data_IF_489266444821
#
_entry.id   IF_489266444821
#
_cell.length_a   1.000
_cell.length_b   1.000
_cell.length_c   1.000
_cell.angle_alpha   90.00
_cell.angle_beta   90.00
_cell.angle_gamma   90.00
#
_symmetry.space_group_name_H-M   'P 1'
#
loop_
_entity.id
_entity.type
_entity.pdbx_description
1 polymer ?
#
# COMPACT_ATOMS: atom_id res chain seq x y z
N UNK A 1 31.36 -62.65 -7.24
CA UNK A 1 29.69 -62.39 -7.30
C UNK A 1 30.06 -60.90 -6.95
N UNK A 2 29.28 -60.12 -8.06
CA UNK A 2 29.01 -58.69 -7.99
C UNK A 2 28.26 -58.46 -7.15
N UNK A 3 28.41 -57.66 -6.09
CA UNK A 3 27.22 -57.40 -5.08
C UNK A 3 26.58 -55.91 -6.12
N UNK A 4 25.92 -55.73 -6.92
CA UNK A 4 25.00 -55.26 -6.93
C UNK A 4 23.65 -54.45 -5.83
N UNK A 5 24.18 -53.15 -5.80
CA UNK A 5 24.03 -52.35 -4.56
C UNK A 5 22.31 -52.23 -4.99
N UNK A 6 21.70 -52.58 -4.43
CA UNK A 6 20.25 -52.25 -5.12
C UNK A 6 20.26 -50.02 -5.05
N UNK A 7 19.77 -50.07 -5.96
CA UNK A 7 19.55 -48.58 -6.33
C UNK A 7 18.90 -47.51 -4.78
N UNK A 8 18.10 -48.41 -4.29
CA UNK A 8 17.71 -47.71 -2.94
C UNK A 8 18.61 -47.49 -1.71
N UNK A 9 19.71 -48.71 -1.65
CA UNK A 9 20.85 -48.59 -1.03
C UNK A 9 21.80 -47.23 -1.26
N UNK A 10 22.18 -46.72 -1.98
CA UNK A 10 22.75 -45.62 -2.21
C UNK A 10 22.36 -44.12 -2.01
N UNK A 11 21.24 -44.11 -1.47
CA UNK A 11 20.90 -42.80 -1.69
C UNK A 11 20.65 -42.23 -2.74
N UNK A 12 20.79 -42.24 -3.53
CA UNK A 12 20.80 -41.36 -4.80
C UNK A 12 19.18 -41.18 -5.12
N UNK A 13 18.32 -41.88 -5.17
CA UNK A 13 16.89 -41.84 -5.24
C UNK A 13 16.20 -40.91 -4.53
N UNK A 14 17.06 -40.78 -3.13
CA UNK A 14 16.19 -39.75 -1.94
C UNK A 14 16.75 -38.59 -2.54
N UNK A 15 18.23 -38.11 -3.04
CA UNK A 15 18.89 -36.93 -3.66
C UNK A 15 17.59 -36.02 -4.58
N UNK A 16 17.72 -37.24 -5.53
CA UNK A 16 16.69 -36.93 -6.63
C UNK A 16 14.88 -36.49 -6.46
N UNK A 17 14.57 -37.10 -5.30
CA UNK A 17 13.32 -36.83 -4.81
C UNK A 17 13.26 -35.49 -4.38
N UNK A 18 13.99 -35.26 -3.19
CA UNK A 18 14.37 -33.71 -3.00
C UNK A 18 14.62 -32.53 -3.54
N UNK A 19 15.48 -32.62 -4.43
CA UNK A 19 16.00 -31.74 -5.75
C UNK A 19 15.17 -31.55 -6.59
N UNK A 20 14.19 -32.78 -6.94
CA UNK A 20 13.08 -32.55 -7.31
C UNK A 20 11.83 -31.83 -6.80
N UNK A 21 11.71 -32.32 -6.00
CA UNK A 21 10.57 -31.30 -4.95
C UNK A 21 10.77 -29.99 -4.67
N UNK A 22 11.73 -29.94 -4.48
CA UNK A 22 12.59 -28.34 -4.57
C UNK A 22 12.42 -27.45 -5.56
N UNK A 23 12.54 -28.16 -6.62
CA UNK A 23 12.30 -27.51 -8.23
C UNK A 23 11.16 -27.19 -8.43
N UNK A 24 10.18 -28.26 -7.93
CA UNK A 24 9.02 -28.05 -8.07
C UNK A 24 8.12 -27.16 -7.03
N UNK A 25 8.75 -27.01 -5.82
CA UNK A 25 8.67 -25.74 -4.92
C UNK A 25 8.59 -24.13 -5.45
N UNK A 26 9.96 -24.43 -5.98
CA UNK A 26 10.08 -23.28 -6.81
C UNK A 26 9.02 -22.86 -8.13
N UNK A 27 9.14 -23.88 -8.60
CA UNK A 27 8.25 -23.77 -10.02
C UNK A 27 6.74 -23.51 -9.75
N UNK A 28 6.54 -23.68 -8.40
CA UNK A 28 5.17 -23.30 -8.30
C UNK A 28 5.08 -21.98 -7.25
N UNK A 29 5.72 -21.41 -6.77
CA UNK A 29 6.02 -20.43 -6.40
C UNK A 29 6.20 -18.93 -8.03
N UNK A 30 7.06 -19.41 -7.97
CA UNK A 30 7.21 -18.41 -9.63
C UNK A 30 5.84 -18.91 -10.68
N UNK A 31 5.29 -19.73 -10.77
CA UNK A 31 4.01 -19.99 -11.50
C UNK A 31 2.64 -19.16 -10.79
N UNK A 32 2.83 -19.78 -9.43
CA UNK A 32 1.81 -18.67 -8.70
C UNK A 32 2.35 -17.36 -8.63
N UNK A 33 3.50 -16.63 -8.00
CA UNK A 33 3.71 -15.03 -8.22
C UNK A 33 3.21 -14.52 -9.67
N UNK A 34 3.83 -15.53 -10.92
CA UNK A 34 3.39 -15.27 -12.29
C UNK A 34 1.76 -14.79 -12.34
N UNK A 35 1.16 -15.95 -11.88
CA UNK A 35 -0.13 -16.00 -11.99
C UNK A 35 -0.95 -14.61 -11.71
N UNK A 36 -0.41 -14.22 -10.29
CA UNK A 36 -0.85 -12.65 -9.53
C UNK A 36 -0.15 -11.87 -10.81
N UNK A 37 0.50 -11.26 -11.19
CA UNK A 37 1.35 -10.30 -12.13
C UNK A 37 0.53 -10.47 -13.19
N UNK A 38 0.20 -11.47 -14.06
CA UNK A 38 -0.35 -11.31 -15.01
C UNK A 38 -1.82 -11.35 -14.82
N UNK A 39 -2.91 -11.86 -13.96
CA UNK A 39 -3.82 -11.50 -13.48
C UNK A 39 -4.62 -9.94 -12.98
N UNK A 40 -3.16 -9.27 -12.22
CA UNK A 40 -3.36 -7.97 -11.58
C UNK A 40 -2.84 -6.90 -12.63
N UNK A 41 -1.63 -7.22 -13.73
CA UNK A 41 -1.49 -6.79 -14.81
C UNK A 41 -2.77 -6.38 -15.89
N UNK A 42 -3.34 -7.38 -16.01
CA UNK A 42 -4.86 -6.99 -16.80
C UNK A 42 -5.54 -6.50 -16.43
N UNK A 43 -5.62 -6.27 -15.19
CA UNK A 43 -7.13 -5.23 -14.17
C UNK A 43 -7.22 -4.07 -15.30
N UNK A 44 -5.40 -3.64 -15.49
CA UNK A 44 -5.68 -2.14 -16.01
C UNK A 44 -5.97 -1.73 -17.36
N UNK A 45 -6.02 -3.16 -17.93
CA UNK A 45 -6.31 -3.21 -19.43
C UNK A 45 -7.93 -2.43 -19.56
N UNK A 46 -7.58 -1.59 -20.83
CA UNK A 46 -8.25 -1.15 -21.37
C UNK A 46 -9.85 -1.35 -22.43
N UNK A 47 -10.26 -2.48 -21.31
CA UNK A 47 -11.06 -2.84 -22.61
C UNK A 47 -12.39 -2.02 -23.44
N UNK A 48 -13.12 -2.56 -24.61
CA UNK A 48 -13.74 -2.02 -25.00
C UNK A 48 -15.35 -2.02 -24.23
N UNK A 49 -15.94 -1.00 -24.66
CA UNK A 49 -17.63 -0.73 -23.69
C UNK A 49 -18.38 -1.39 -24.97
N UNK A 50 -19.61 -2.21 -24.07
CA UNK A 50 -20.32 -3.00 -25.00
C UNK A 50 -21.30 -2.05 -25.17
N UNK A 51 -22.13 -1.77 -26.03
CA UNK A 51 -24.03 -1.71 -25.95
C UNK A 51 -24.67 -2.70 -26.25
N UNK A 52 -25.42 -3.56 -24.78
CA UNK A 52 -26.10 -4.42 -24.57
C UNK A 52 -27.32 -4.06 -24.82
N UNK A 53 -28.46 -4.62 -25.69
CA UNK A 53 -29.63 -3.82 -26.24
C UNK A 53 -30.35 -5.59 -25.42
N UNK A 54 -31.46 -5.13 -24.69
CA UNK A 54 -31.91 -6.55 -23.93
C UNK A 54 -33.82 -5.90 -24.45
N UNK A 55 -34.47 -6.80 -24.41
CA UNK A 55 -35.71 -6.57 -24.72
C UNK A 55 -36.60 -5.05 -24.29
N UNK A 56 -36.45 -4.69 -23.10
CA UNK A 56 -36.83 -3.89 -22.61
C UNK A 56 -35.74 -2.78 -22.01
N UNK A 57 -34.90 -3.30 -21.81
CA UNK A 57 -34.13 -2.14 -21.76
C UNK A 57 -32.99 -2.26 -22.31
N UNK A 58 -31.15 -1.10 -22.25
CA UNK A 58 -29.87 -1.43 -22.86
C UNK A 58 -28.79 -1.21 -21.76
N UNK A 59 -28.19 -1.68 -21.75
CA UNK A 59 -26.55 -1.92 -20.62
C UNK A 59 -25.26 -1.16 -21.68
N UNK A 60 -24.71 -0.13 -20.98
CA UNK A 60 -23.52 -0.63 -21.33
C UNK A 60 -22.45 -0.74 -20.46
N UNK A 61 -21.11 -1.68 -21.15
CA UNK A 61 -20.35 -1.75 -19.44
C UNK A 61 -19.28 -2.55 -20.59
N UNK A 62 -18.01 -3.43 -19.53
CA UNK A 62 -17.24 -4.39 -20.52
C UNK A 62 -17.84 -5.85 -19.98
N UNK A 63 -17.34 -6.16 -21.31
CA UNK A 63 -17.57 -7.75 -20.75
C UNK A 63 -16.32 -8.65 -20.17
N UNK A 64 -16.49 -8.71 -18.74
CA UNK A 64 -15.30 -9.16 -17.89
C UNK A 64 -15.27 -10.84 -17.69
N UNK A 65 -15.96 -11.49 -17.84
CA UNK A 65 -16.54 -12.88 -18.30
C UNK A 65 -17.45 -13.44 -18.90
N UNK A 66 -17.39 -14.63 -19.22
CA UNK A 66 -18.46 -15.42 -20.41
C UNK A 66 -18.24 -16.91 -19.66
N UNK A 67 -19.93 -17.18 -19.00
CA UNK A 67 -19.71 -18.81 -18.87
C UNK A 67 -20.64 -19.57 -19.47
N UNK A 68 -20.64 -20.88 -19.99
CA UNK A 68 -21.05 -21.36 -21.07
C UNK A 68 -21.97 -22.17 -20.15
N UNK A 69 -23.39 -22.34 -20.14
CA UNK A 69 -24.61 -23.35 -19.69
C UNK A 69 -25.20 -23.96 -20.92
N UNK A 70 -24.71 -24.79 -21.64
CA UNK A 70 -25.35 -25.68 -22.62
C UNK A 70 -26.98 -26.29 -22.28
N UNK A 71 -27.56 -26.70 -21.46
CA UNK A 71 -28.50 -27.00 -20.98
C UNK A 71 -29.27 -26.12 -19.90
N UNK A 72 -28.89 -25.21 -19.97
CA UNK A 72 -29.77 -23.83 -19.42
C UNK A 72 -31.00 -23.40 -20.23
N UNK A 73 -32.29 -23.37 -19.15
CA UNK A 73 -33.63 -22.64 -20.07
C UNK A 73 -33.20 -21.22 -20.31
N UNK A 74 -32.60 -20.83 -19.69
CA UNK A 74 -31.85 -19.22 -19.84
C UNK A 74 -31.00 -19.09 -21.20
N UNK A 75 -30.49 -20.16 -22.06
CA UNK A 75 -29.92 -19.63 -23.03
C UNK A 75 -28.48 -20.49 -22.62
N UNK A 76 -27.82 -20.65 -24.12
CA UNK A 76 -26.40 -21.48 -23.70
C UNK A 76 -25.23 -21.30 -23.28
N UNK A 77 -25.52 -19.65 -22.92
CA UNK A 77 -24.43 -19.08 -21.70
C UNK A 77 -25.09 -17.96 -21.20
N UNK A 78 -23.93 -17.53 -20.34
CA UNK A 78 -24.18 -15.96 -19.84
C UNK A 78 -22.78 -14.95 -19.30
N UNK A 79 -22.69 -14.04 -20.04
CA UNK A 79 -21.73 -12.72 -19.56
C UNK A 79 -22.32 -12.20 -18.80
N UNK A 80 -20.84 -12.28 -17.80
CA UNK A 80 -20.71 -11.19 -16.58
C UNK A 80 -20.30 -9.19 -17.37
N UNK A 81 -20.97 -8.68 -16.71
CA UNK A 81 -20.63 -7.10 -17.44
C UNK A 81 -20.41 -6.30 -16.32
N UNK A 82 -19.44 -5.76 -16.23
CA UNK A 82 -19.07 -4.38 -15.64
C UNK A 82 -20.09 -2.90 -15.73
N UNK A 83 -21.18 -2.92 -15.39
CA UNK A 83 -21.98 -2.27 -15.73
C UNK A 83 -21.93 -0.95 -15.41
N UNK A 84 -21.24 -0.84 -14.06
CA UNK A 84 -20.55 0.92 -13.86
C UNK A 84 -21.57 1.65 -12.75
N UNK A 85 -21.67 2.62 -13.27
CA UNK A 85 -22.54 4.12 -12.97
C UNK A 85 -23.05 3.56 -11.21
N UNK A 86 -22.36 2.82 -10.14
CA UNK A 86 -23.03 2.21 -8.78
C UNK A 86 -24.24 3.65 -8.20
N UNK A 87 -23.75 4.84 -8.47
CA UNK A 87 -24.84 6.17 -8.02
C UNK A 87 -26.04 5.62 -8.72
N UNK A 88 -26.28 5.24 -10.10
CA UNK A 88 -28.00 4.76 -10.79
C UNK A 88 -28.29 3.65 -9.91
N UNK A 89 -27.63 2.22 -9.88
CA UNK A 89 -27.66 1.02 -9.99
C UNK A 89 -27.02 0.45 -8.70
N UNK A 90 -26.63 0.61 -7.63
CA UNK A 90 -26.05 0.26 -6.56
C UNK A 90 -24.74 -0.82 -6.67
N UNK A 91 -24.73 -1.52 -7.83
CA UNK A 91 -23.82 -2.48 -8.29
C UNK A 91 -23.41 -2.30 -9.64
N UNK A 92 -21.90 -3.18 -9.49
CA UNK A 92 -21.10 -2.49 -10.46
C UNK A 92 -21.51 -3.61 -11.66
N UNK A 93 -21.55 -4.84 -11.16
CA UNK A 93 -21.49 -6.36 -12.34
C UNK A 93 -22.90 -6.97 -12.14
N UNK A 94 -23.18 -7.16 -13.31
CA UNK A 94 -24.65 -7.53 -13.50
C UNK A 94 -24.16 -8.88 -14.61
N UNK A 95 -25.20 -10.08 -14.27
CA UNK A 95 -25.18 -11.38 -15.04
C UNK A 95 -26.25 -11.14 -15.92
N UNK A 96 -25.65 -11.55 -17.80
CA UNK A 96 -27.01 -11.41 -18.52
C UNK A 96 -26.95 -12.45 -18.72
N UNK A 97 -28.18 -12.67 -19.65
CA UNK A 97 -28.35 -14.60 -20.10
C UNK A 97 -28.38 -14.28 -21.39
N UNK A 98 -28.06 -15.47 -22.38
CA UNK A 98 -28.45 -15.09 -23.74
C UNK A 98 -29.36 -14.96 -24.13
N UNK A 99 -30.14 -15.60 -24.05
CA UNK A 99 -31.78 -15.30 -24.24
C UNK A 99 -32.40 -13.82 -24.17
N UNK A 100 -31.63 -13.44 -23.40
CA UNK A 100 -32.36 -11.56 -22.88
C UNK A 100 -31.19 -10.47 -23.98
N UNK A 101 -30.19 -10.90 -24.63
CA UNK A 101 -29.29 -10.46 -25.65
C UNK A 101 -29.80 -10.54 -26.78
N UNK A 102 -30.33 -9.02 -27.25
CA UNK A 102 -31.22 -8.79 -29.04
C UNK A 102 -29.65 -8.40 -29.42
N UNK A 103 -28.65 -7.64 -28.88
CA UNK A 103 -27.45 -7.14 -29.89
C UNK A 103 -26.80 -6.65 -28.93
N UNK A 104 -25.32 -6.71 -29.19
CA UNK A 104 -23.98 -6.16 -28.92
C UNK A 104 -23.37 -5.08 -29.64
N UNK A 105 -23.30 -4.01 -29.55
CA UNK A 105 -22.67 -3.04 -30.28
C UNK A 105 -21.23 -2.49 -29.76
N UNK A 106 -20.67 -2.07 -30.39
CA UNK A 106 -19.00 -1.35 -29.35
C UNK A 106 -19.31 0.20 -30.43
N UNK A 107 -20.20 0.97 -29.20
CA UNK A 107 -20.60 2.34 -29.99
C UNK A 107 -19.09 3.42 -30.06
N UNK A 108 -18.64 4.10 -30.90
CA UNK A 108 -17.97 4.74 -30.79
C UNK A 108 -17.88 5.93 -30.20
N UNK A 109 -18.82 6.70 -29.71
CA UNK A 109 -19.52 7.89 -28.54
C UNK A 109 -19.56 7.38 -27.82
N UNK A 110 -19.40 6.42 -27.20
CA UNK A 110 -19.22 5.96 -25.35
C UNK A 110 -18.25 6.63 -24.53
N UNK A 111 -18.22 7.25 -23.79
CA UNK A 111 -16.92 7.32 -22.58
C UNK A 111 -17.47 6.83 -21.42
N UNK A 112 -15.92 6.58 -20.78
CA UNK A 112 -15.43 5.84 -20.18
C UNK A 112 -15.36 7.38 -18.96
N UNK A 113 -15.85 7.74 -17.36
CA UNK A 113 -15.38 8.40 -16.60
C UNK A 113 -15.49 7.67 -15.65
N UNK A 114 -13.58 7.91 -15.26
CA UNK A 114 -13.06 7.50 -13.71
C UNK A 114 -13.76 8.50 -12.95
N UNK A 115 -13.94 8.12 -11.46
CA UNK A 115 -14.52 9.04 -10.62
C UNK A 115 -13.76 9.36 -9.52
N UNK A 116 -14.05 10.21 -8.86
CA UNK A 116 -13.33 10.34 -7.23
C UNK A 116 -14.72 8.99 -6.14
N UNK A 117 -15.24 9.01 -6.71
CA UNK A 117 -16.50 8.18 -5.68
C UNK A 117 -17.31 7.62 -6.75
N UNK A 118 -18.08 6.58 -6.35
CA UNK A 118 -19.00 5.62 -7.06
C UNK A 118 -18.44 4.97 -8.53
N UNK A 119 -16.99 4.48 -8.52
CA UNK A 119 -16.79 3.54 -9.74
C UNK A 119 -16.93 4.83 -11.02
N UNK A 120 -16.49 3.70 -12.21
CA UNK A 120 -16.56 4.51 -13.72
C UNK A 120 -17.69 4.59 -13.81
N UNK A 121 -18.32 5.51 -14.67
CA UNK A 121 -19.28 6.19 -15.15
C UNK A 121 -19.24 5.52 -17.02
N UNK A 122 -20.06 4.92 -17.04
CA UNK A 122 -20.64 4.54 -18.91
C UNK A 122 -21.45 5.58 -19.81
N UNK A 123 -21.22 6.22 -20.35
CA UNK A 123 -22.37 6.99 -21.35
C UNK A 123 -21.94 8.07 -22.52
N UNK A 124 -22.95 8.63 -22.75
CA UNK A 124 -22.37 9.79 -23.84
C UNK A 124 -23.40 10.85 -23.17
N UNK A 125 -22.12 11.84 -23.66
CA UNK A 125 -21.98 12.97 -23.53
C UNK A 125 -23.59 13.75 -24.03
N UNK A 126 -24.27 14.48 -23.03
CA UNK A 126 -25.40 15.15 -23.72
C UNK A 126 -25.13 16.79 -23.21
N UNK A 127 -25.15 17.36 -22.45
CA UNK A 127 -24.05 18.63 -22.11
C UNK A 127 -23.10 19.11 -21.73
N UNK A 128 -22.26 20.08 -21.74
CA UNK A 128 -21.18 20.63 -20.81
C UNK A 128 -21.17 22.07 -20.56
N UNK A 129 -21.31 22.50 -19.30
CA UNK A 129 -20.96 23.73 -18.61
C UNK A 129 -19.56 24.23 -17.74
N UNK A 130 -19.37 25.09 -18.38
CA UNK A 130 -18.02 25.70 -17.26
C UNK A 130 -18.52 26.96 -16.77
N UNK A 131 -18.25 27.42 -15.56
CA UNK A 131 -18.28 28.84 -15.29
C UNK A 131 -19.74 29.36 -15.71
N UNK A 132 -20.75 28.45 -15.97
CA UNK A 132 -22.26 28.95 -16.12
C UNK A 132 -22.33 29.13 -17.86
N UNK A 133 -21.20 29.19 -18.62
CA UNK A 133 -20.94 28.53 -19.92
C UNK A 133 -21.57 27.22 -20.54
N UNK A 134 -22.34 27.46 -21.71
CA UNK A 134 -22.78 25.96 -21.91
C UNK A 134 -21.67 25.52 -23.37
N UNK A 135 -21.54 24.52 -23.55
CA UNK A 135 -20.13 24.31 -24.64
C UNK A 135 -20.70 22.85 -25.17
N UNK A 136 -22.03 22.72 -25.13
CA UNK A 136 -22.92 21.16 -25.65
C UNK A 136 -22.51 20.81 -27.14
N UNK A 137 -22.60 22.34 -27.92
CA UNK A 137 -21.93 22.09 -29.58
C UNK A 137 -20.52 22.01 -30.10
N UNK A 138 -20.00 21.97 -28.85
CA UNK A 138 -18.51 22.28 -29.46
C UNK A 138 -17.79 21.04 -29.72
N UNK A 139 -17.27 21.29 -31.30
CA UNK A 139 -16.36 20.20 -31.97
C UNK A 139 -15.12 20.04 -30.93
N UNK A 140 -14.94 20.72 -29.92
CA UNK A 140 -13.83 20.89 -29.47
C UNK A 140 -13.72 20.39 -27.74
N UNK A 141 -15.13 19.42 -26.93
CA UNK A 141 -15.56 19.36 -26.16
C UNK A 141 -14.20 18.65 -25.35
N UNK A 142 -13.22 17.36 -26.06
CA UNK A 142 -12.53 16.75 -25.61
C UNK A 142 -11.43 17.87 -25.00
N UNK A 143 -11.05 18.85 -26.29
CA UNK A 143 -9.84 19.94 -25.56
C UNK A 143 -10.68 20.63 -24.41
N UNK A 144 -11.72 21.07 -24.12
CA UNK A 144 -12.38 21.83 -23.66
C UNK A 144 -12.33 21.04 -21.83
N UNK A 145 -12.65 19.84 -22.00
CA UNK A 145 -13.26 19.25 -20.54
C UNK A 145 -11.45 18.63 -20.23
N UNK A 146 -10.54 18.04 -20.93
CA UNK A 146 -9.08 17.83 -21.01
C UNK A 146 -8.43 18.70 -19.62
N UNK A 147 -8.57 20.05 -20.87
CA UNK A 147 -7.81 21.69 -20.09
C UNK A 147 -8.50 21.97 -18.75
N UNK A 148 -10.03 21.57 -18.28
CA UNK A 148 -10.54 22.08 -17.68
C UNK A 148 -10.54 21.37 -15.94
N UNK A 149 -10.10 19.65 -16.33
CA UNK A 149 -9.72 18.52 -15.78
C UNK A 149 -8.48 18.72 -15.13
N UNK A 150 -7.33 19.23 -16.00
CA UNK A 150 -5.95 19.62 -15.85
C UNK A 150 -5.97 20.89 -14.86
N UNK A 151 -7.03 21.79 -14.87
CA UNK A 151 -6.93 22.94 -14.12
C UNK A 151 -7.65 22.87 -12.88
N UNK A 152 -8.51 21.92 -12.75
CA UNK A 152 -9.06 20.96 -11.90
C UNK A 152 -8.15 20.19 -10.45
N UNK A 153 -7.65 19.44 -11.36
CA UNK A 153 -6.33 18.88 -10.82
C UNK A 153 -5.22 19.94 -10.01
N UNK A 154 -5.00 20.72 -10.54
CA UNK A 154 -3.79 21.54 -10.02
C UNK A 154 -4.52 22.42 -9.06
N UNK A 155 -5.41 23.12 -8.93
CA UNK A 155 -6.64 23.10 -7.81
C UNK A 155 -6.66 22.82 -6.75
N UNK A 156 -7.30 21.15 -6.96
CA UNK A 156 -7.07 19.99 -5.75
C UNK A 156 -5.48 19.92 -5.46
N UNK A 157 -4.67 19.98 -6.01
CA UNK A 157 -3.32 19.84 -5.36
C UNK A 157 -2.79 21.15 -4.49
N UNK A 158 -3.57 22.54 -5.06
CA UNK A 158 -3.45 23.69 -4.12
C UNK A 158 -4.32 23.45 -3.14
N UNK A 159 -5.26 22.61 -2.93
CA UNK A 159 -6.20 22.37 -1.59
C UNK A 159 -5.06 21.54 -1.04
N UNK A 160 -4.75 20.45 -1.33
CA UNK A 160 -3.85 19.70 -0.72
C UNK A 160 -2.65 20.24 0.07
N UNK A 161 -1.81 21.11 -0.50
CA UNK A 161 -1.14 21.69 0.15
C UNK A 161 -1.58 22.46 0.86
N UNK A 162 -2.44 22.91 0.95
CA UNK A 162 -3.00 24.06 2.23
C UNK A 162 -3.36 23.56 3.11
N UNK A 163 -3.84 22.03 3.33
CA UNK A 163 -4.76 21.06 3.73
C UNK A 163 -3.74 20.78 4.59
N UNK A 164 -3.13 20.06 3.82
CA UNK A 164 -1.58 18.96 4.64
C UNK A 164 0.02 20.19 4.77
N UNK A 165 0.11 20.73 4.50
CA UNK A 165 1.29 21.76 4.77
C UNK A 165 0.98 23.34 5.56
N UNK A 166 0.03 24.21 5.09
CA UNK A 166 0.15 25.52 5.36
C UNK A 166 -0.70 24.99 6.85
N UNK A 167 -2.05 24.57 6.79
CA UNK A 167 -2.82 24.19 8.10
C UNK A 167 -2.43 23.69 8.98
N UNK A 168 -1.86 22.24 8.52
CA UNK A 168 -1.08 21.74 9.15
C UNK A 168 0.36 21.83 9.87
N UNK A 169 1.22 23.03 9.36
CA UNK A 169 2.02 24.16 10.20
C UNK A 169 1.87 24.67 11.05
N UNK A 170 0.47 25.47 11.08
CA UNK A 170 -0.44 26.49 11.78
C UNK A 170 -1.11 25.39 13.03
N UNK A 171 -1.34 24.75 13.14
CA UNK A 171 -2.08 23.63 14.02
C UNK A 171 -1.24 23.26 14.56
N UNK A 172 0.34 22.75 13.93
CA UNK A 172 1.26 22.16 14.84
C UNK A 172 1.97 23.80 15.98
N UNK A 173 2.13 25.03 15.16
CA UNK A 173 2.40 25.91 16.04
C UNK A 173 1.39 26.46 16.87
N UNK A 174 0.01 26.23 16.70
CA UNK A 174 -0.86 26.56 17.67
C UNK A 174 -1.27 25.64 18.90
N UNK A 175 -0.54 24.71 18.72
CA UNK A 175 -0.75 23.21 19.64
C UNK A 175 1.02 23.74 20.49
N UNK A 176 2.12 23.75 19.74
CA UNK A 176 3.30 24.37 20.43
C UNK A 176 3.01 25.30 21.53
N UNK A 177 2.34 26.28 21.21
CA UNK A 177 1.55 27.35 21.99
C UNK A 177 1.13 27.44 23.01
N UNK A 178 -0.14 26.16 23.18
CA UNK A 178 -0.98 25.73 24.08
C UNK A 178 -0.35 25.10 24.97
N UNK A 179 0.72 24.25 24.33
CA UNK A 179 1.39 23.54 25.26
C UNK A 179 2.35 24.00 26.54
N UNK A 180 2.84 25.69 25.80
CA UNK A 180 3.80 26.25 26.40
C UNK A 180 3.29 27.33 27.61
N UNK A 181 1.61 27.33 27.02
CA UNK A 181 0.63 27.96 28.58
C UNK A 181 0.14 27.32 29.13
N UNK A 182 0.03 26.16 28.86
CA UNK A 182 -0.12 24.62 30.04
C UNK A 182 0.97 24.84 31.24
N UNK A 183 2.71 24.61 30.12
CA UNK A 183 3.39 24.62 31.25
C UNK A 183 3.21 25.89 32.25
N UNK A 184 3.08 27.22 31.74
CA UNK A 184 3.16 28.27 32.50
C UNK A 184 1.96 28.57 34.05
N UNK A 185 1.03 28.02 33.64
CA UNK A 185 0.15 27.55 34.20
C UNK A 185 -0.33 26.64 35.67
N UNK A 186 0.84 25.32 35.00
CA UNK A 186 1.48 24.73 35.98
C UNK A 186 2.16 24.98 36.56
N UNK A 187 3.02 26.27 36.37
CA UNK A 187 4.39 26.87 37.11
C UNK A 187 3.61 27.95 37.60
N UNK A 188 2.48 28.22 37.74
CA UNK A 188 1.36 29.28 38.69
C UNK A 188 1.92 30.33 37.96
N UNK A 189 1.93 30.56 36.66
CA UNK A 189 1.72 31.41 35.94
C UNK A 189 0.99 32.06 34.92
N UNK A 190 -0.12 32.64 35.67
CA UNK A 190 -0.99 33.24 34.57
C UNK A 190 -1.18 34.21 33.74
N UNK A 191 -0.90 35.03 33.97
CA UNK A 191 -0.70 36.57 33.41
C UNK A 191 1.14 37.08 33.73
N UNK A 192 1.26 37.91 33.32
CA UNK A 192 2.46 38.68 32.34
C UNK A 192 3.22 38.78 31.31
N UNK A 193 3.87 39.54 30.63
CA UNK A 193 4.48 39.82 29.05
C UNK A 193 4.59 38.62 28.60
N UNK A 194 5.10 37.42 29.11
CA UNK A 194 5.13 36.26 28.30
C UNK A 194 4.02 35.53 27.83
N UNK A 195 3.34 35.40 28.93
CA UNK A 195 1.77 34.86 28.79
C UNK A 195 1.12 35.51 28.06
N UNK A 196 1.10 37.00 27.86
CA UNK A 196 0.35 37.92 26.75
C UNK A 196 1.07 37.73 25.39
N UNK A 197 2.28 37.83 25.27
CA UNK A 197 3.37 37.42 23.87
C UNK A 197 2.71 35.84 23.46
N UNK A 198 2.51 35.20 24.09
CA UNK A 198 2.07 33.91 23.80
C UNK A 198 0.67 34.04 23.06
N UNK A 199 -0.33 34.95 24.11
CA UNK A 199 -1.57 34.71 23.36
C UNK A 199 -1.57 35.51 22.36
N UNK A 200 -1.09 36.81 22.33
CA UNK A 200 -0.91 37.75 20.94
C UNK A 200 -0.69 36.66 19.73
N UNK A 201 0.62 35.73 19.82
CA UNK A 201 1.09 34.95 18.49
C UNK A 201 0.00 33.92 18.53
N UNK A 202 -0.91 33.33 19.34
CA UNK A 202 -2.33 32.40 19.12
C UNK A 202 -3.29 33.25 18.33
N UNK A 203 -3.36 34.66 18.76
CA UNK A 203 -4.58 35.14 17.94
C UNK A 203 -4.19 35.76 16.59
N UNK A 204 -2.73 35.61 15.81
CA UNK A 204 -2.37 36.06 14.94
C UNK A 204 -2.19 33.97 13.76
N UNK A 205 -1.80 33.41 14.55
CA UNK A 205 -2.20 32.06 14.13
C UNK A 205 -3.48 31.80 13.56
N UNK A 206 -4.63 31.87 14.54
CA UNK A 206 -5.87 32.09 14.64
C UNK A 206 -6.74 33.03 13.24
N UNK A 207 -6.04 34.18 13.11
CA UNK A 207 -6.35 35.21 12.10
C UNK A 207 -5.80 34.60 11.04
N UNK A 208 -4.53 33.65 10.49
CA UNK A 208 -4.07 33.22 9.42
C UNK A 208 -4.51 31.60 9.26
N UNK A 209 -4.96 30.65 9.95
CA UNK A 209 -5.82 29.75 9.99
C UNK A 209 -7.31 30.45 9.21
N UNK A 210 -7.58 30.91 9.75
CA UNK A 210 -9.65 31.52 9.27
C UNK A 210 -9.35 31.98 7.23
N UNK A 211 -8.05 32.66 7.50
CA UNK A 211 -7.37 33.14 5.89
C UNK A 211 -7.53 32.23 4.98
N UNK A 212 -6.60 31.17 5.94
CA UNK A 212 -6.45 29.38 5.10
C UNK A 212 -7.63 29.01 4.43
N UNK A 213 -8.67 28.69 5.58
CA UNK A 213 -10.11 28.62 5.42
C UNK A 213 -10.72 28.71 4.32
N UNK A 214 -10.78 30.75 4.13
CA UNK A 214 -11.26 31.32 3.24
C UNK A 214 -10.45 31.35 1.91
N UNK A 215 -9.02 31.42 1.65
CA UNK A 215 -8.42 30.67 0.49
C UNK A 215 -9.11 29.19 0.21
N UNK A 216 -9.37 28.33 0.92
CA UNK A 216 -9.69 26.84 0.54
C UNK A 216 -10.99 27.31 -0.38
N UNK A 217 -12.46 27.80 0.74
CA UNK A 217 -13.25 28.08 0.09
C UNK A 217 -13.17 28.89 -1.69
N UNK A 218 -12.60 29.56 -1.48
CA UNK A 218 -12.36 29.91 -2.86
C UNK A 218 -11.99 29.23 -3.82
N UNK A 219 -10.68 28.76 -3.63
CA UNK A 219 -10.38 27.56 -4.57
C UNK A 219 -11.25 26.73 -4.88
N UNK A 220 -11.87 26.06 -3.73
CA UNK A 220 -13.47 25.39 -3.71
C UNK A 220 -14.18 25.65 -4.85
N UNK A 221 -14.74 26.98 -4.94
CA UNK A 221 -15.69 27.54 -5.57
C UNK A 221 -14.94 27.85 -7.07
N UNK A 222 -13.37 27.36 -7.37
CA UNK A 222 -12.93 27.46 -9.05
C UNK A 222 -13.15 26.41 -9.73
N UNK A 223 -13.68 25.48 -8.80
CA UNK A 223 -13.84 24.40 -9.33
C UNK A 223 -15.31 23.55 -10.09
N UNK A 224 -16.18 24.73 -10.20
CA UNK A 224 -17.02 25.36 -10.29
C UNK A 224 -17.37 24.79 -11.88
N UNK A 225 -17.85 23.62 -12.43
CA UNK A 225 -18.27 22.84 -13.57
C UNK A 225 -18.98 21.62 -13.47
N UNK A 226 -19.91 21.22 -14.26
CA UNK A 226 -20.69 19.91 -14.60
C UNK A 226 -21.00 19.50 -16.38
N UNK A 227 -20.58 18.21 -16.15
CA UNK A 227 -20.95 17.43 -17.50
C UNK A 227 -22.46 16.54 -17.05
N UNK A 228 -23.56 16.52 -17.93
CA UNK A 228 -24.39 16.28 -18.24
C UNK A 228 -24.40 14.49 -18.96
N UNK A 229 -24.37 13.56 -18.78
CA UNK A 229 -24.07 12.16 -19.57
C UNK A 229 -25.68 11.61 -19.61
N UNK A 230 -25.86 10.65 -20.73
CA UNK A 230 -26.63 9.85 -20.77
C UNK A 230 -26.26 8.50 -20.67
N UNK A 231 -26.52 7.60 -19.46
CA UNK A 231 -26.56 5.70 -19.48
C UNK A 231 -27.39 5.60 -20.90
N UNK A 232 -26.99 3.81 -20.68
CA UNK A 232 -27.88 3.13 -21.92
C UNK A 232 -29.54 3.11 -21.55
N UNK A 233 -29.80 3.60 -20.68
CA UNK A 233 -31.49 3.02 -20.46
C UNK A 233 -31.83 4.27 -20.72
N UNK A 234 -31.12 5.44 -21.16
CA UNK A 234 -31.95 7.23 -20.95
C UNK A 234 -31.57 8.35 -20.03
N UNK A 235 -30.99 7.77 -19.18
CA UNK A 235 -31.14 8.21 -17.56
C UNK A 235 -30.39 9.20 -17.73
N UNK A 236 -30.31 10.74 -17.55
CA UNK A 236 -29.11 11.64 -17.17
C UNK A 236 -28.93 11.90 -16.17
N UNK A 237 -27.38 12.05 -16.16
CA UNK A 237 -26.48 12.42 -14.64
C UNK A 237 -25.80 13.33 -15.07
N UNK A 238 -26.40 14.61 -13.97
CA UNK A 238 -25.23 15.43 -13.72
C UNK A 238 -24.10 15.10 -13.11
N UNK A 239 -22.75 15.10 -13.20
CA UNK A 239 -21.63 14.90 -13.05
C UNK A 239 -20.77 16.17 -12.62
N UNK A 240 -20.41 16.60 -11.12
CA UNK A 240 -19.37 17.47 -11.26
C UNK A 240 -18.13 17.37 -11.77
N UNK A 241 -17.52 18.31 -12.33
CA UNK A 241 -16.22 18.09 -13.28
C UNK A 241 -15.04 17.77 -11.82
N UNK A 242 -15.41 18.42 -10.46
CA UNK A 242 -14.42 18.13 -9.75
C UNK A 242 -14.61 16.63 -9.16
N UNK A 243 -15.61 16.12 -9.54
CA UNK A 243 -15.87 14.19 -9.49
C UNK A 243 -14.74 13.40 -10.09
N UNK A 244 -14.71 14.03 -11.63
CA UNK A 244 -14.07 13.19 -12.40
C UNK A 244 -12.31 12.97 -12.60
N UNK A 245 -12.18 12.45 -12.56
CA UNK A 245 -10.65 11.69 -12.47
C UNK A 245 -9.46 11.71 -13.66
N UNK A 246 -10.46 10.69 -14.76
CA UNK A 246 -9.89 10.95 -16.12
C UNK A 246 -11.17 10.51 -16.87
N UNK A 247 -10.91 10.54 -18.22
CA UNK A 247 -12.12 10.71 -18.91
C UNK A 247 -11.53 9.62 -20.29
N UNK A 248 -12.29 8.89 -21.18
CA UNK A 248 -11.88 8.05 -22.52
C UNK A 248 -13.37 7.81 -22.90
N UNK A 249 -12.74 7.55 -24.16
CA UNK A 249 -13.17 7.14 -25.34
C UNK A 249 -13.10 5.58 -25.56
N UNK A 250 -13.14 4.42 -24.97
CA UNK A 250 -12.26 3.42 -24.90
C UNK A 250 -12.63 2.33 -26.47
N UNK A 251 -13.92 2.22 -27.34
CA UNK A 251 -13.84 2.19 -28.40
C UNK A 251 -13.37 2.47 -29.87
N UNK A 252 -12.79 4.18 -29.57
CA UNK A 252 -12.07 4.94 -30.45
C UNK A 252 -10.39 4.84 -30.51
N UNK A 253 -10.30 4.45 -29.62
CA UNK A 253 -8.38 4.09 -29.10
C UNK A 253 -7.98 3.16 -30.30
N UNK A 254 -6.83 2.68 -30.84
CA UNK A 254 -6.58 2.00 -31.21
C UNK A 254 -5.48 1.86 -30.21
N UNK A 255 -4.70 0.48 -30.51
CA UNK A 255 -3.93 -0.25 -29.43
C UNK A 255 -3.08 0.93 -28.69
N UNK A 256 -1.84 1.36 -29.88
CA UNK A 256 -1.46 2.67 -29.01
C UNK A 256 -1.69 3.56 -27.97
N UNK A 257 -2.84 3.97 -28.50
CA UNK A 257 -3.86 4.76 -27.35
C UNK A 257 -4.35 4.11 -26.34
N UNK A 258 -4.74 2.42 -26.03
CA UNK A 258 -5.10 1.61 -24.67
C UNK A 258 -3.92 1.30 -24.26
N UNK A 259 -2.71 1.39 -25.30
CA UNK A 259 -1.04 1.26 -24.25
C UNK A 259 -1.16 2.45 -23.27
N UNK A 260 -1.10 3.82 -23.70
CA UNK A 260 -0.81 4.72 -23.33
C UNK A 260 -1.43 5.02 -22.04
N UNK A 261 -2.79 4.87 -22.12
CA UNK A 261 -3.54 5.06 -21.03
C UNK A 261 -2.92 3.31 -19.79
N UNK A 262 -3.21 2.49 -20.27
CA UNK A 262 -2.81 0.97 -19.84
C UNK A 262 -1.13 1.62 -18.61
N UNK A 263 -0.27 2.00 -19.27
CA UNK A 263 1.11 2.58 -18.84
C UNK A 263 0.78 3.53 -18.02
N UNK A 264 -0.27 4.79 -17.59
CA UNK A 264 -0.40 6.15 -17.42
C UNK A 264 -1.58 5.23 -15.89
N UNK A 265 -2.17 3.93 -16.43
CA UNK A 265 -3.25 3.74 -14.91
C UNK A 265 -2.07 2.89 -14.34
N UNK A 266 -0.88 2.38 -14.62
CA UNK A 266 -0.53 1.25 -13.88
C UNK A 266 0.48 2.84 -13.05
N UNK A 267 1.22 3.69 -13.35
CA UNK A 267 2.02 4.40 -12.78
C UNK A 267 0.97 5.11 -11.98
N UNK A 268 -0.61 6.01 -11.58
CA UNK A 268 -1.20 6.10 -10.41
C UNK A 268 -1.49 4.94 -9.97
N UNK A 269 -1.50 3.84 -9.93
CA UNK A 269 -1.87 2.79 -9.21
C UNK A 269 -0.32 2.70 -8.26
N UNK A 270 0.88 3.01 -8.63
CA UNK A 270 1.62 2.84 -7.98
C UNK A 270 2.18 4.23 -7.12
N UNK A 271 1.88 4.80 -7.82
CA UNK A 271 2.35 6.79 -7.16
C UNK A 271 1.71 7.66 -6.13
N UNK A 272 -0.31 7.37 -6.74
CA UNK A 272 -1.45 7.90 -5.72
C UNK A 272 -1.46 7.12 -4.78
N UNK A 273 -2.32 7.63 -4.19
CA UNK A 273 -2.86 7.85 -2.61
C UNK A 273 -3.92 6.43 -3.27
N UNK A 274 -4.44 6.07 -1.89
CA UNK A 274 -5.70 5.19 -2.28
C UNK A 274 -6.90 6.24 -2.17
N UNK A 275 -7.93 5.88 -2.84
CA UNK A 275 -9.61 6.46 -2.98
C UNK A 275 -10.71 5.40 -2.36
N UNK A 276 -11.43 5.41 -1.79
CA UNK A 276 -13.06 5.08 -1.49
C UNK A 276 -12.65 3.29 -0.97
N UNK A 277 -11.96 3.89 0.01
CA UNK A 277 -11.69 2.73 0.81
C UNK A 277 -10.96 2.09 0.76
N UNK A 278 -9.78 2.21 -0.10
CA UNK A 278 -9.08 1.32 -0.69
C UNK A 278 -9.58 0.28 -2.14
N UNK A 279 -10.67 0.96 -2.85
CA UNK A 279 -11.27 0.30 -3.69
C UNK A 279 -10.59 0.47 -4.79
N UNK A 280 -10.42 2.23 -5.02
CA UNK A 280 -9.51 2.56 -6.04
C UNK A 280 -8.25 3.89 -5.81
N UNK A 281 -7.70 4.25 -6.62
CA UNK A 281 -6.49 5.13 -6.80
C UNK A 281 -5.14 4.32 -6.69
N UNK A 282 -4.27 4.83 -5.99
CA UNK A 282 -3.05 4.29 -5.75
C UNK A 282 -2.68 3.15 -4.57
N UNK A 283 -1.54 3.01 -4.18
CA UNK A 283 -0.94 1.84 -2.93
C UNK A 283 0.29 2.16 -2.48
N UNK A 284 0.64 3.70 -3.14
CA UNK A 284 1.94 4.43 -2.68
C UNK A 284 2.07 4.26 -0.98
N UNK A 285 1.21 4.73 0.04
CA UNK A 285 1.58 4.96 1.22
C UNK A 285 1.67 3.70 1.95
N UNK A 286 1.19 2.25 1.07
CA UNK A 286 1.23 0.99 1.69
C UNK A 286 2.91 0.29 1.28
N UNK A 287 2.95 0.67 0.21
CA UNK A 287 4.48 0.10 -0.40
C UNK A 287 5.58 0.85 0.44
N UNK A 288 5.23 2.33 0.76
CA UNK A 288 6.23 3.08 1.70
C UNK A 288 6.04 2.53 3.15
N UNK A 289 5.04 2.47 3.50
CA UNK A 289 4.83 1.79 5.35
C UNK A 289 5.48 0.78 5.33
N UNK A 290 5.37 -0.36 4.36
CA UNK A 290 5.69 -1.62 4.48
C UNK A 290 7.62 -1.73 4.30
N UNK A 291 8.00 -1.17 2.94
CA UNK A 291 9.47 -0.64 2.87
C UNK A 291 10.09 -0.14 4.21
N UNK A 292 9.35 0.80 4.86
CA UNK A 292 9.57 1.43 5.84
C UNK A 292 10.04 0.74 7.25
N UNK A 293 8.92 -0.64 6.97
CA UNK A 293 8.70 -1.89 8.40
C UNK A 293 9.65 -2.07 8.33
N UNK A 294 9.90 -2.90 7.20
CA UNK A 294 11.07 -3.94 6.77
C UNK A 294 12.40 -3.27 7.10
N UNK A 295 12.56 -2.53 6.63
CA UNK A 295 13.73 -1.30 6.87
C UNK A 295 14.57 -1.33 8.39
N UNK A 296 13.31 -0.52 8.60
CA UNK A 296 13.55 -0.41 10.33
C UNK A 296 13.78 -1.66 11.32
N UNK A 297 12.44 -2.75 11.03
CA UNK A 297 13.36 -4.26 11.17
C UNK A 297 14.39 -4.66 11.14
N UNK A 298 15.18 -4.75 9.49
CA UNK A 298 16.09 -5.17 9.28
C UNK A 298 17.75 -4.54 10.47
N UNK A 299 17.08 -2.82 10.25
CA UNK A 299 17.78 -2.63 10.98
C UNK A 299 18.58 -2.42 12.58
N UNK A 300 17.47 -2.70 13.39
CA UNK A 300 17.32 -3.64 14.28
C UNK A 300 17.46 -5.31 14.35
N UNK A 301 17.09 -5.79 13.71
CA UNK A 301 17.31 -7.12 13.97
C UNK A 301 18.66 -7.86 14.01
N UNK A 302 18.95 -7.43 12.59
CA UNK A 302 20.27 -7.63 11.77
C UNK A 302 21.73 -7.65 13.25
N UNK A 303 22.06 -6.36 13.18
CA UNK A 303 23.08 -6.09 14.27
C UNK A 303 22.91 -7.08 15.99
N UNK A 304 21.87 -6.88 16.26
CA UNK A 304 20.89 -7.77 17.61
C UNK A 304 21.25 -9.38 17.13
N UNK A 305 20.78 -9.78 16.35
CA UNK A 305 20.64 -11.15 15.89
C UNK A 305 22.21 -11.65 15.53
N UNK A 306 22.65 -10.99 14.73
CA UNK A 306 24.37 -11.06 14.27
C UNK A 306 24.94 -11.47 15.39
N UNK A 307 25.13 -10.47 16.28
CA UNK A 307 26.14 -9.92 17.62
C UNK A 307 25.88 -11.02 18.34
N UNK A 308 24.29 -11.60 18.55
CA UNK A 308 24.35 -12.65 19.41
C UNK A 308 24.81 -14.33 18.92
N UNK A 309 24.76 -14.28 17.62
CA UNK A 309 24.76 -15.34 17.23
C UNK A 309 26.32 -15.71 16.95
N UNK A 310 27.41 -14.61 16.80
CA UNK A 310 28.90 -14.52 17.06
C UNK A 310 29.01 -14.94 18.31
N UNK A 311 28.41 -14.01 19.12
CA UNK A 311 28.90 -14.50 20.59
C UNK A 311 28.56 -15.82 21.07
N UNK A 312 27.71 -16.27 20.70
CA UNK A 312 27.26 -17.57 21.27
C UNK A 312 28.11 -19.11 20.35
N UNK A 313 28.32 -18.66 19.57
CA UNK A 313 28.80 -19.53 18.72
C UNK A 313 30.58 -19.66 18.81
N UNK A 314 31.36 -18.35 18.59
CA UNK A 314 32.85 -18.39 18.93
C UNK A 314 33.18 -18.16 20.33
N UNK A 315 32.35 -17.20 21.22
CA UNK A 315 32.74 -16.44 22.45
C UNK A 315 32.52 -17.28 23.56
N UNK A 316 30.96 -17.85 23.39
CA UNK A 316 30.28 -18.50 24.93
C UNK A 316 30.86 -19.41 25.00
N UNK A 317 31.31 -20.22 25.88
CA UNK A 317 31.78 -21.32 26.71
C UNK A 317 30.49 -22.32 26.75
N UNK A 318 29.71 -23.19 26.28
CA UNK A 318 29.16 -24.60 26.57
C UNK A 318 28.56 -24.62 27.98
N UNK A 319 27.68 -24.71 28.35
CA UNK A 319 27.35 -24.28 30.20
C UNK A 319 25.87 -24.22 29.63
N UNK A 320 25.39 -24.15 31.02
CA UNK A 320 23.53 -23.92 31.58
C UNK A 320 22.91 -22.52 30.79
N UNK A 321 23.95 -21.41 30.98
CA UNK A 321 23.37 -20.43 30.60
C UNK A 321 23.74 -20.27 29.16
N UNK A 322 24.16 -20.81 28.10
CA UNK A 322 23.98 -20.80 26.73
C UNK A 322 23.06 -21.96 26.15
N UNK A 323 22.95 -22.65 26.99
CA UNK A 323 21.97 -23.91 26.69
C UNK A 323 20.56 -23.16 26.76
N UNK A 324 20.29 -22.52 28.12
CA UNK A 324 19.08 -21.93 28.21
C UNK A 324 18.65 -20.70 27.55
N UNK A 325 19.44 -19.93 26.73
CA UNK A 325 19.35 -19.24 25.67
C UNK A 325 18.82 -19.56 24.65
N UNK A 326 19.48 -20.86 24.29
CA UNK A 326 19.72 -21.37 22.70
C UNK A 326 17.79 -22.58 22.71
N UNK A 327 17.75 -22.59 23.92
CA UNK A 327 16.24 -23.09 24.20
C UNK A 327 15.09 -21.85 24.45
N UNK A 328 15.41 -20.89 24.91
CA UNK A 328 14.40 -19.32 24.68
C UNK A 328 14.36 -18.80 23.39
N UNK A 329 15.11 -19.00 22.64
CA UNK A 329 15.62 -18.61 21.26
C UNK A 329 14.70 -19.28 20.30
N UNK A 330 14.76 -20.82 20.42
CA UNK A 330 13.95 -21.47 19.79
C UNK A 330 12.77 -21.93 20.15
N UNK A 331 11.86 -21.46 21.42
CA UNK A 331 10.92 -20.84 21.85
C UNK A 331 10.03 -20.25 21.16
N UNK A 332 11.18 -19.16 21.42
CA UNK A 332 10.40 -17.85 20.61
C UNK A 332 10.10 -18.15 19.04
N UNK A 333 10.89 -18.49 18.46
CA UNK A 333 10.81 -19.34 16.92
C UNK A 333 9.35 -19.49 17.06
N UNK A 334 8.90 -20.59 18.00
CA UNK A 334 7.74 -21.26 18.20
C UNK A 334 6.36 -20.91 18.11
N UNK A 335 6.49 -19.14 18.82
CA UNK A 335 5.28 -18.43 19.66
C UNK A 335 4.47 -18.04 18.17
N UNK A 336 3.10 -18.31 18.23
CA UNK A 336 2.38 -17.78 17.22
C UNK A 336 2.39 -16.18 16.80
N UNK A 337 2.53 -15.75 15.43
CA UNK A 337 2.69 -14.51 15.29
C UNK A 337 2.02 -13.56 16.04
N UNK A 338 -0.02 -14.02 16.31
CA UNK A 338 -0.96 -13.00 16.75
C UNK A 338 -0.36 -12.61 18.43
N UNK A 339 0.41 -14.08 18.75
CA UNK A 339 0.97 -13.35 20.70
C UNK A 339 2.18 -12.43 20.20
N UNK A 340 2.55 -12.57 19.42
CA UNK A 340 3.74 -11.35 19.03
C UNK A 340 3.15 -9.54 18.69
N UNK A 341 2.02 -10.00 17.88
CA UNK A 341 1.08 -8.68 17.74
C UNK A 341 0.42 -7.85 18.75
N UNK A 342 -0.27 -8.36 19.82
CA UNK A 342 -0.75 -8.38 21.44
C UNK A 342 0.67 -7.95 21.83
N UNK A 343 1.36 -8.61 22.17
CA UNK A 343 2.87 -8.49 22.60
C UNK A 343 2.93 -7.12 22.90
N UNK A 344 3.43 -7.05 21.23
CA UNK A 344 3.44 -5.37 20.92
C UNK A 344 2.73 -4.06 21.13
N UNK A 345 1.41 -4.48 21.36
CA UNK A 345 0.49 -3.57 21.55
C UNK A 345 0.78 -3.17 23.49
N UNK A 346 0.86 -3.98 23.70
CA UNK A 346 0.74 -4.33 25.15
C UNK A 346 2.68 -3.90 26.06
N UNK A 347 3.46 -4.14 25.06
CA UNK A 347 5.04 -4.07 25.85
C UNK A 347 5.47 -2.61 24.96
N UNK A 348 5.50 -2.42 23.45
CA UNK A 348 5.52 -1.59 22.80
C UNK A 348 4.81 -0.13 23.27
N UNK A 349 3.63 0.11 23.02
CA UNK A 349 2.90 0.95 23.13
C UNK A 349 2.43 1.55 24.48
N UNK A 350 1.86 0.58 25.40
CA UNK A 350 1.45 0.66 26.16
C UNK A 350 2.13 1.17 27.70
N UNK A 351 3.34 -0.06 27.48
CA UNK A 351 4.58 0.04 28.31
C UNK A 351 5.14 0.92 28.21
N UNK A 352 6.08 1.04 26.94
CA UNK A 352 7.86 1.57 26.41
C UNK A 352 7.27 3.01 26.19
N UNK A 353 6.04 2.90 25.38
CA UNK A 353 5.52 4.48 24.81
C UNK A 353 5.20 5.06 25.90
N UNK A 354 4.50 5.01 26.46
CA UNK A 354 3.71 5.48 27.83
C UNK A 354 4.61 5.83 28.95
N UNK A 355 5.07 5.27 28.96
CA UNK A 355 6.75 5.57 30.01
C UNK A 355 7.24 6.38 29.31
N UNK A 356 7.94 6.72 28.04
CA UNK A 356 8.43 7.63 27.44
C UNK A 356 7.81 8.65 27.48
N UNK A 357 6.45 9.23 27.34
CA UNK A 357 5.55 10.20 26.64
C UNK A 357 5.34 10.68 28.60
N UNK A 358 5.41 9.93 29.49
CA UNK A 358 5.11 10.30 30.86
C UNK A 358 6.65 10.71 31.25
N UNK A 359 8.05 10.81 31.05
CA UNK A 359 8.80 10.64 31.71
C UNK A 359 9.40 12.43 30.60
N UNK A 360 9.24 12.61 29.33
CA UNK A 360 9.54 12.88 28.37
C UNK A 360 8.55 14.47 28.01
N UNK A 361 7.41 13.40 27.59
CA UNK A 361 6.51 14.09 27.20
C UNK A 361 4.85 14.84 27.67
N UNK A 362 4.90 14.57 29.51
CA UNK A 362 3.98 14.76 30.34
C UNK A 362 3.15 16.39 29.93
N UNK A 363 3.97 17.25 29.11
CA UNK A 363 2.34 18.29 28.79
C UNK A 363 1.85 18.09 27.64
N UNK A 364 2.38 17.11 26.94
CA UNK A 364 1.39 16.47 25.75
C UNK A 364 -0.04 16.05 26.14
N UNK A 365 0.59 15.02 27.24
CA UNK A 365 -0.87 14.00 27.63
C UNK A 365 -2.24 14.91 27.59
N UNK A 366 -3.68 14.57 27.44
CA UNK A 366 -3.77 12.89 27.19
C UNK A 366 -3.46 12.55 25.96
N UNK A 367 -2.61 13.33 25.10
CA UNK A 367 -2.25 13.17 23.65
C UNK A 367 -0.84 12.46 23.31
N UNK A 368 -0.75 10.97 23.70
CA UNK A 368 0.58 10.62 23.54
C UNK A 368 1.00 10.65 22.18
N UNK A 369 2.46 10.54 22.43
CA UNK A 369 3.46 10.32 20.82
C UNK A 369 3.88 9.70 20.03
N UNK A 370 4.50 8.63 21.86
CA UNK A 370 5.00 7.19 21.29
C UNK A 370 3.86 6.38 22.12
N UNK A 371 3.13 6.88 23.05
CA UNK A 371 2.37 5.71 23.61
C UNK A 371 0.90 5.24 22.67
N UNK A 372 1.16 5.83 21.21
CA UNK A 372 0.57 5.57 20.20
C UNK A 372 0.47 4.58 19.00
N UNK A 373 0.18 4.15 18.32
CA UNK A 373 0.27 2.84 17.39
C UNK A 373 1.15 3.58 16.12
N UNK A 374 1.92 2.67 15.36
CA UNK A 374 2.64 3.38 14.20
C UNK A 374 3.99 2.42 13.65
N UNK A 375 4.60 3.01 12.95
CA UNK A 375 5.04 2.30 11.92
C UNK A 375 6.52 1.71 12.86
N UNK A 376 7.54 2.60 13.78
CA UNK A 376 8.29 2.26 14.78
C UNK A 376 8.09 0.68 15.25
N UNK A 377 7.08 1.07 16.35
CA UNK A 377 6.50 -0.24 17.29
C UNK A 377 6.19 -1.54 15.82
N UNK A 378 5.64 -1.39 15.31
CA UNK A 378 5.40 -2.55 14.49
C UNK A 378 6.71 -3.03 13.72
N UNK A 379 7.49 -2.17 13.81
CA UNK A 379 8.66 -2.70 13.47
C UNK A 379 9.52 -3.80 13.96
N UNK A 380 9.54 -2.84 15.54
CA UNK A 380 10.28 -3.61 17.12
C UNK A 380 9.59 -4.46 17.05
N UNK A 381 8.47 -4.94 16.92
CA UNK A 381 7.37 -6.23 16.95
C UNK A 381 8.08 -7.22 16.40
N UNK A 382 8.00 -6.77 14.96
CA UNK A 382 8.64 -7.88 13.63
C UNK A 382 10.06 -8.03 13.67
N UNK A 383 10.68 -7.11 14.28
CA UNK A 383 11.86 -7.23 14.72
C UNK A 383 12.37 -8.80 15.86
N UNK A 384 11.64 -8.38 16.80
CA UNK A 384 11.59 -9.82 18.01
C UNK A 384 10.76 -10.90 17.55
N UNK A 385 10.38 -10.90 16.66
CA UNK A 385 9.63 -11.96 15.98
C UNK A 385 10.44 -13.15 14.97
N UNK A 386 11.64 -12.03 14.59
CA UNK A 386 12.57 -12.27 13.20
C UNK A 386 13.88 -12.30 13.90
N UNK A 387 14.19 -12.18 15.18
CA UNK A 387 15.56 -12.54 15.99
C UNK A 387 15.84 -13.95 15.84
N UNK A 388 14.97 -14.76 16.59
CA UNK A 388 15.09 -16.42 16.29
C UNK A 388 15.72 -16.67 15.14
N UNK A 389 15.42 -16.49 13.65
CA UNK A 389 15.50 -16.86 12.35
C UNK A 389 16.95 -16.32 11.87
N UNK A 390 17.36 -14.82 12.88
CA UNK A 390 18.84 -14.05 12.20
C UNK A 390 19.80 -14.99 12.74
N UNK A 391 19.47 -15.49 14.57
CA UNK A 391 20.27 -15.88 15.19
C UNK A 391 20.47 -17.22 14.65
N UNK A 392 19.64 -18.11 14.25
CA UNK A 392 20.17 -19.49 13.62
C UNK A 392 20.50 -19.54 12.48
N UNK A 393 20.09 -18.56 11.53
CA UNK A 393 20.69 -18.58 10.14
C UNK A 393 22.44 -18.17 10.55
N UNK A 394 22.70 -17.14 11.47
CA UNK A 394 23.85 -16.42 11.44
C UNK A 394 24.62 -17.88 12.30
N UNK A 395 24.20 -18.48 12.95
CA UNK A 395 25.11 -19.63 13.48
C UNK A 395 25.12 -20.90 12.88
N UNK A 396 24.28 -21.22 11.89
CA UNK A 396 24.50 -22.50 10.83
C UNK A 396 25.68 -21.83 9.43
N UNK A 397 25.81 -20.45 9.29
CA UNK A 397 26.65 -19.88 8.80
C UNK A 397 27.80 -20.05 9.38
N UNK A 398 28.11 -19.64 10.54
CA UNK A 398 29.16 -19.43 11.18
C UNK A 398 29.66 -20.93 11.10
N UNK A 399 28.75 -21.75 11.79
CA UNK A 399 29.05 -23.77 11.07
C UNK A 399 29.56 -24.09 10.15
N UNK A 400 29.16 -23.63 9.26
CA UNK A 400 29.92 -23.94 7.52
C UNK A 400 31.33 -23.81 7.51
N UNK A 401 31.88 -22.15 8.06
CA UNK A 401 33.30 -22.19 8.35
C UNK A 401 34.12 -23.19 8.51
N UNK A 402 34.80 -23.52 7.98
CA UNK A 402 35.93 -24.86 8.27
C UNK A 402 36.77 -24.33 9.86
N UNK A 403 37.06 -24.90 10.51
CA UNK A 403 37.64 -24.91 11.64
C UNK A 403 38.92 -24.61 11.30
N UNK A 404 39.99 -25.44 10.41
CA UNK A 404 40.88 -24.89 9.68
C UNK A 404 41.56 -23.73 9.49
N UNK A 405 40.20 -23.00 9.20
CA UNK A 405 40.98 -21.80 8.84
C UNK A 405 41.06 -20.69 9.77
N UNK A 406 40.71 -20.91 10.98
CA UNK A 406 40.48 -20.40 12.17
C UNK A 406 41.96 -21.12 13.10
N UNK A 407 42.03 -21.65 13.14
CA UNK A 407 43.09 -23.09 13.41
C UNK A 407 44.99 -22.61 13.14
N UNK A 408 44.67 -21.89 11.47
CA UNK A 408 45.64 -21.60 10.89
C UNK A 408 46.06 -20.30 10.80
N UNK A 409 45.30 -19.24 11.35
CA UNK A 409 44.97 -18.13 11.89
C UNK A 409 45.78 -17.83 13.48
N UNK A 410 45.45 -18.83 14.10
CA UNK A 410 46.00 -18.32 15.59
C UNK A 410 47.41 -18.89 15.49
N UNK A 411 47.45 -19.65 14.50
CA UNK A 411 49.14 -20.40 14.40
C UNK A 411 49.86 -19.40 14.09
N UNK A 412 49.59 -18.30 13.03
CA UNK A 412 50.26 -17.15 12.39
C UNK A 412 50.58 -16.11 13.54
N UNK A 413 49.65 -16.25 14.94
CA UNK A 413 49.19 -15.49 16.14
C UNK A 413 48.47 -14.37 15.78
N UNK A 414 47.65 -14.31 15.27
CA UNK A 414 46.34 -13.82 15.22
C UNK A 414 45.35 -13.80 16.40
N UNK A 415 45.28 -12.70 17.23
CA UNK A 415 44.05 -12.69 18.24
C UNK A 415 43.07 -13.27 18.24
N UNK A 416 42.21 -13.53 19.35
CA UNK A 416 40.85 -14.35 18.93
C UNK A 416 39.59 -12.72 17.61
N UNK A 417 40.14 -11.45 17.80
CA UNK A 417 39.49 -10.51 17.77
C UNK A 417 39.91 -10.35 16.06
N UNK A 418 41.09 -10.45 15.99
CA UNK A 418 41.50 -10.77 14.68
C UNK A 418 41.62 -11.65 13.89
N UNK A 419 41.24 -13.28 14.15
CA UNK A 419 40.69 -14.11 13.46
C UNK A 419 39.02 -13.98 12.73
N UNK A 420 38.37 -13.58 13.96
CA UNK A 420 37.03 -13.09 14.29
C UNK A 420 36.77 -11.81 12.86
N UNK A 421 37.64 -10.69 12.82
CA UNK A 421 37.31 -9.92 11.77
C UNK A 421 38.25 -9.80 10.40
N UNK A 422 39.09 -10.62 10.33
CA UNK A 422 39.18 -10.82 9.21
C UNK A 422 39.13 -12.34 8.55
N UNK A 423 39.63 -12.78 9.09
CA UNK A 423 39.19 -14.44 8.56
C UNK A 423 37.33 -14.71 8.62
N UNK A 424 36.37 -14.81 10.10
CA UNK A 424 35.34 -15.11 10.09
C UNK A 424 34.01 -14.33 9.61
N UNK A 425 34.05 -13.38 9.91
CA UNK A 425 33.46 -11.87 8.94
C UNK A 425 33.12 -11.91 7.51
N UNK A 426 34.05 -11.78 7.00
CA UNK A 426 34.39 -12.03 5.65
C UNK A 426 33.75 -13.55 5.30
N UNK A 427 34.00 -14.18 5.93
CA UNK A 427 33.44 -15.45 5.02
C UNK A 427 32.38 -15.66 5.64
N UNK A 428 31.71 -14.89 6.56
CA UNK A 428 30.22 -15.07 6.91
C UNK A 428 29.41 -14.18 5.92
N UNK A 429 29.89 -12.95 5.36
CA UNK A 429 29.05 -12.00 5.02
C UNK A 429 28.50 -12.78 4.01
N UNK A 430 28.36 -13.53 3.23
CA UNK A 430 27.44 -14.49 1.96
C UNK A 430 26.30 -14.91 2.66
N UNK A 431 26.33 -16.05 3.77
CA UNK A 431 25.41 -16.19 4.82
C UNK A 431 24.34 -15.26 5.54
N UNK A 432 24.98 -14.08 5.75
CA UNK A 432 23.83 -12.97 5.87
C UNK A 432 22.69 -11.95 5.03
#
# INVERSE_FOLDING_TARGET
>A
MKKTYSILQSGEPWVWISAAALGLTILLLLGFLMLIIVRGLAAFWVSDVALIKQKSTAVFGEIVAREDRPHSADGPYRIEIKRGNRDLYGSDFIWINSDQIESITYPQDVYVLERLEWGNFYGRLIKLVIDGADFTDSRRFNQLLSRELRRIKDLRARVYQIEKKEIGKNSYQQEQIRLKLKRLARAGIGSGPEVNALKEKQSKLTAEFNQLMTNLDNLRARMNGKAIFRDAAGTEKEIALSQIVRFYQPNKLGIAGKLGLYCSKVYEFITENPRESNTEGGVFPAIFGTVMMVFIMAIVVTPFGVLAAIYLHEYAKPGFAVSSIRIAVNNLAGVPSIVFGVFGVGFFIYFIGSSIDEFFFSDRLPDPTFGTGGILWASLTLALLTVPTVIVATEEGLSAIPKNWREAAYALGCTKFEVLYRVVLPALVPAL
#
